data_IF_796135318457
#
_entry.id   IF_796135318457
#
_cell.length_a   1.000
_cell.length_b   1.000
_cell.length_c   1.000
_cell.angle_alpha   90.00
_cell.angle_beta   90.00
_cell.angle_gamma   90.00
#
_symmetry.space_group_name_H-M   'P 1'
#
loop_
_entity.id
_entity.type
_entity.pdbx_description
1 polymer ?
#
# COMPACT_ATOMS: atom_id res chain seq x y z
N UNK A 1 -3.70 14.91 -7.42
CA UNK A 1 -3.40 12.94 -6.31
C UNK A 1 -2.88 14.04 -4.47
N UNK A 2 -2.11 14.36 -4.93
CA UNK A 2 -2.09 14.84 -3.47
C UNK A 2 -3.06 15.85 -2.72
N UNK A 3 -3.22 15.16 -1.61
CA UNK A 3 -4.07 16.50 -0.91
C UNK A 3 -5.63 15.87 -1.06
N UNK A 4 -5.68 14.75 -1.67
CA UNK A 4 -7.24 14.33 -1.98
C UNK A 4 -7.49 13.37 -1.13
N UNK A 5 -9.09 13.37 -0.34
CA UNK A 5 -9.42 12.94 0.50
C UNK A 5 -10.15 11.77 0.36
N UNK A 6 -10.77 11.69 -0.91
CA UNK A 6 -11.70 10.68 -1.77
C UNK A 6 -11.21 9.37 -1.66
N UNK A 7 -10.03 8.83 -1.92
CA UNK A 7 -9.10 7.84 -1.17
C UNK A 7 -8.90 7.66 0.25
N UNK A 8 -9.73 8.22 1.26
CA UNK A 8 -9.34 8.05 2.92
C UNK A 8 -10.50 6.50 3.07
N UNK A 9 -9.21 5.36 3.27
CA UNK A 9 -10.00 4.21 3.07
C UNK A 9 -9.82 3.26 1.81
N UNK A 10 -9.63 3.50 0.85
CA UNK A 10 -9.38 2.94 -0.91
C UNK A 10 -7.62 3.17 -1.30
N UNK A 11 -6.39 2.66 -0.27
CA UNK A 11 -5.63 2.35 -0.54
C UNK A 11 -5.13 1.59 -1.60
N UNK A 12 -6.07 0.89 -2.08
CA UNK A 12 -6.15 -0.35 -3.27
C UNK A 12 -6.27 0.26 -4.54
N UNK A 13 -7.17 1.41 -4.63
CA UNK A 13 -7.90 2.35 -5.54
C UNK A 13 -6.73 3.77 -5.73
N UNK A 14 -6.16 3.80 -5.11
CA UNK A 14 -5.09 5.03 -4.76
C UNK A 14 -4.10 4.04 -6.11
N UNK A 15 -3.79 2.93 -5.25
CA UNK A 15 -2.37 2.12 -5.76
C UNK A 15 -2.93 1.97 -7.72
N UNK A 16 -4.11 1.55 -7.52
CA UNK A 16 -4.72 1.18 -9.57
C UNK A 16 -4.80 2.26 -9.87
N UNK A 17 -5.36 3.81 -9.65
CA UNK A 17 -4.85 4.87 -10.01
C UNK A 17 -3.74 5.33 -10.65
N UNK A 18 -2.63 4.70 -9.40
CA UNK A 18 -1.34 5.24 -10.16
C UNK A 18 -1.13 4.15 -10.91
N UNK A 19 -1.17 3.17 -11.60
CA UNK A 19 -1.29 2.00 -12.69
C UNK A 19 -2.07 2.26 -13.76
N UNK A 20 -2.99 3.23 -13.73
CA UNK A 20 -3.96 3.24 -14.74
C UNK A 20 -4.91 2.40 -14.87
N UNK A 21 -5.16 1.98 -13.78
CA UNK A 21 -6.55 1.15 -13.40
C UNK A 21 -7.69 1.55 -13.02
N UNK A 22 -8.71 1.60 -13.54
CA UNK A 22 -10.44 2.11 -12.80
C UNK A 22 -10.87 1.42 -11.23
N UNK A 23 -10.00 0.37 -11.18
CA UNK A 23 -10.34 -0.47 -10.00
C UNK A 23 -9.52 -1.38 -9.69
N UNK A 24 -9.06 -1.45 -8.01
CA UNK A 24 -8.18 -2.95 -7.66
C UNK A 24 -8.73 -4.03 -7.96
N UNK A 25 -9.72 -4.14 -8.38
CA UNK A 25 -10.25 -5.71 -8.22
C UNK A 25 -9.60 -6.86 -7.16
N UNK A 26 -9.95 -5.98 -6.09
CA UNK A 26 -10.08 -6.85 -4.56
C UNK A 26 -9.93 -5.96 -3.68
N UNK A 27 -10.96 -6.95 -2.87
CA UNK A 27 -11.83 -6.66 -1.20
C UNK A 27 -10.90 -5.77 -0.14
N UNK A 28 -9.78 -5.95 0.17
CA UNK A 28 -8.74 -5.25 0.80
C UNK A 28 -7.11 -5.68 0.46
N UNK A 29 -6.61 -4.56 0.97
CA UNK A 29 -5.33 -4.82 0.75
C UNK A 29 -4.37 -5.82 1.86
N UNK A 30 -4.72 -6.34 2.84
CA UNK A 30 -4.37 -7.29 3.37
C UNK A 30 -4.61 -8.65 2.78
N UNK A 31 -6.07 -8.96 2.21
CA UNK A 31 -6.08 -9.92 1.09
C UNK A 31 -5.04 -10.17 0.03
N UNK A 32 -4.95 -8.65 -0.59
CA UNK A 32 -3.98 -8.87 -1.76
C UNK A 32 -2.65 -9.29 -1.17
N UNK A 33 -2.13 -8.63 -0.34
CA UNK A 33 -0.63 -8.92 0.24
C UNK A 33 -0.97 -10.61 0.71
N UNK A 34 -2.01 -11.28 0.90
CA UNK A 34 -2.18 -12.73 1.08
C UNK A 34 -2.05 -13.57 -0.08
N UNK A 35 -2.48 -12.78 -1.26
CA UNK A 35 -2.44 -13.09 -2.46
C UNK A 35 -1.03 -13.31 -2.75
N UNK A 36 -0.40 -12.47 -2.51
CA UNK A 36 1.10 -12.25 -3.49
C UNK A 36 1.97 -12.98 -2.24
N UNK A 37 1.55 -13.50 -1.24
CA UNK A 37 2.28 -14.44 -0.23
C UNK A 37 2.02 -15.52 -0.44
N UNK A 38 1.20 -16.26 -0.81
CA UNK A 38 -0.04 -17.95 -1.32
C UNK A 38 1.52 -17.61 -2.46
N UNK A 39 1.49 -16.89 -3.99
CA UNK A 39 2.02 -17.15 -5.18
C UNK A 39 3.68 -17.06 -4.63
N UNK A 40 4.15 -16.55 -3.48
CA UNK A 40 5.66 -16.54 -3.37
C UNK A 40 6.15 -15.33 -3.54
N UNK A 41 5.48 -13.95 -4.18
CA UNK A 41 5.94 -12.95 -4.74
C UNK A 41 6.41 -12.07 -3.52
N UNK A 42 6.26 -12.03 -3.00
CA UNK A 42 6.30 -11.15 -1.37
C UNK A 42 7.38 -11.19 -0.75
N UNK A 43 8.42 -10.03 -1.13
CA UNK A 43 9.60 -9.82 -0.74
C UNK A 43 9.78 -9.33 0.56
N UNK A 44 10.70 -10.25 1.66
CA UNK A 44 10.56 -9.86 2.77
C UNK A 44 11.97 -8.81 3.38
N UNK A 45 12.71 -8.66 2.44
CA UNK A 45 13.91 -7.80 3.15
C UNK A 45 13.58 -6.35 2.07
N UNK A 46 13.20 -5.58 2.85
CA UNK A 46 12.99 -3.60 2.86
C UNK A 46 14.25 -3.00 2.56
N UNK A 47 15.42 -3.90 2.59
CA UNK A 47 16.74 -3.35 2.27
C UNK A 47 16.85 -2.71 0.51
N UNK A 48 16.31 -3.24 -0.42
CA UNK A 48 16.33 -3.09 -1.87
C UNK A 48 14.97 -3.03 -2.37
N UNK A 49 14.32 -1.87 -2.25
CA UNK A 49 12.60 -1.93 -2.51
C UNK A 49 12.83 -1.30 -4.02
N UNK A 50 12.58 -1.81 -5.22
CA UNK A 50 12.40 -1.15 -6.16
C UNK A 50 11.41 0.31 -6.65
N UNK A 51 11.57 1.14 -7.05
CA UNK A 51 10.46 2.04 -7.53
C UNK A 51 9.61 2.22 -8.10
N UNK A 52 8.23 2.12 -7.71
CA UNK A 52 7.44 1.82 -7.57
C UNK A 52 6.59 0.15 -7.20
N UNK A 53 7.40 -0.23 -6.27
CA UNK A 53 7.00 -1.55 -5.95
C UNK A 53 6.00 -0.98 -4.49
N UNK A 54 4.92 -2.20 -4.54
CA UNK A 54 4.07 -1.89 -3.54
C UNK A 54 4.51 -2.70 -2.11
N UNK A 55 4.05 -1.86 -1.65
CA UNK A 55 4.72 -2.18 -0.10
C UNK A 55 3.29 -2.56 0.84
N UNK A 56 3.43 -3.32 1.46
CA UNK A 56 2.18 -3.95 2.18
C UNK A 56 2.83 -4.14 3.80
N UNK A 57 1.11 -4.11 4.54
CA UNK A 57 1.30 -3.30 5.56
C UNK A 57 0.63 -4.55 6.59
N UNK A 58 0.66 -4.98 7.80
CA UNK A 58 -0.58 -5.59 8.34
C UNK A 58 -0.99 -4.37 9.31
N UNK A 59 -2.18 -4.85 9.00
CA UNK A 59 -3.40 -4.31 9.85
C UNK A 59 -3.64 -5.06 11.45
N UNK A 60 -2.69 -5.72 11.68
CA UNK A 60 -2.91 -6.82 12.97
C UNK A 60 -1.47 -6.01 13.43
N UNK A 61 -1.68 -5.73 15.43
CA UNK A 61 -3.22 -6.28 16.12
C UNK A 61 -3.38 -4.85 16.46
N UNK A 62 -2.69 -3.48 16.28
CA UNK A 62 -3.74 -2.12 16.38
C UNK A 62 -4.50 -1.59 15.82
N UNK A 63 -4.24 -1.35 14.58
CA UNK A 63 -4.69 -0.27 13.07
C UNK A 63 -6.05 -0.33 12.37
N UNK A 64 -5.72 -1.64 11.35
CA UNK A 64 -7.10 -1.84 10.76
C UNK A 64 -7.12 -3.26 10.04
N UNK A 65 -8.41 -4.34 10.15
CA UNK A 65 -8.23 -5.80 10.02
C UNK A 65 -8.41 -5.34 8.48
N UNK A 66 -8.11 -3.80 7.08
CA UNK A 66 -7.95 -3.83 5.88
C UNK A 66 -6.36 -4.39 5.46
N UNK A 67 -6.04 -4.10 6.56
CA UNK A 67 -4.29 -3.94 6.35
C UNK A 67 -3.86 -2.68 5.35
N UNK A 68 -3.13 -2.49 4.76
CA UNK A 68 -2.17 -0.82 3.99
C UNK A 68 -1.55 -1.61 3.25
N UNK A 69 -1.32 -0.38 1.55
CA UNK A 69 -0.70 -0.73 0.82
C UNK A 69 -0.73 0.51 0.28
N UNK A 70 0.84 0.90 -0.27
CA UNK A 70 1.45 1.87 -0.27
C UNK A 70 2.45 2.12 -1.55
N UNK A 71 2.49 3.06 -2.51
CA UNK A 71 3.89 2.80 -3.37
C UNK A 71 4.50 3.10 -3.39
N UNK A 72 5.80 2.75 -3.35
CA UNK A 72 7.47 3.11 -3.43
C UNK A 72 7.57 4.00 -4.02
N UNK A 73 7.86 5.16 -3.93
CA UNK A 73 8.21 6.29 -4.02
C UNK A 73 9.54 6.56 -4.01
N UNK A 74 10.75 5.64 -3.63
CA UNK A 74 11.88 5.78 -3.49
C UNK A 74 12.87 6.19 -2.34
N UNK A 75 13.89 6.45 -2.16
CA UNK A 75 15.12 6.99 -0.39
C UNK A 75 13.87 6.71 0.45
N UNK A 76 13.45 5.67 0.77
CA UNK A 76 12.60 5.67 1.76
C UNK A 76 11.08 6.22 1.93
N UNK A 77 10.53 6.64 0.94
CA UNK A 77 9.17 7.01 1.04
C UNK A 77 8.17 6.30 0.03
N UNK A 78 7.27 6.17 0.85
CA UNK A 78 5.98 6.35 -0.07
C UNK A 78 4.66 6.95 -0.67
N UNK A 79 4.40 6.82 -1.44
CA UNK A 79 3.00 7.14 -1.78
C UNK A 79 2.14 6.72 -1.15
N UNK A 80 1.04 7.51 -0.36
CA UNK A 80 0.31 6.61 0.85
C UNK A 80 -1.04 7.38 1.04
N UNK A 81 -2.09 7.15 1.15
CA UNK A 81 -3.30 8.01 1.97
C UNK A 81 -3.24 8.17 3.40
N UNK A 82 -3.38 8.69 3.90
CA UNK A 82 -3.10 9.12 5.19
C UNK A 82 -1.93 10.24 5.99
N UNK A 83 -1.29 10.73 4.69
CA UNK A 83 0.32 11.66 4.42
C UNK A 83 -0.30 13.03 5.60
N UNK A 84 -1.85 13.11 6.03
CA UNK A 84 -2.56 14.11 6.71
C UNK A 84 -3.62 13.78 7.13
N UNK A 85 -4.60 15.04 8.15
CA UNK A 85 -5.41 14.66 8.29
C UNK A 85 -6.93 14.52 7.52
N UNK A 86 -7.75 13.56 7.74
CA UNK A 86 -8.70 13.02 6.58
C UNK A 86 -8.37 12.41 5.58
N UNK A 87 -7.09 11.36 6.18
CA UNK A 87 -6.66 10.37 5.11
C UNK A 87 -5.86 10.83 3.96
N UNK A 88 -5.62 12.03 3.86
CA UNK A 88 -4.79 12.55 2.35
C UNK A 88 -3.90 12.01 1.65
N UNK A 89 -3.94 11.73 0.46
CA UNK A 89 -2.78 11.08 -0.05
C UNK A 89 -1.64 11.81 -0.04
N UNK A 90 0.01 11.31 0.20
CA UNK A 90 1.12 12.07 -0.11
C UNK A 90 2.09 11.50 0.39
N UNK A 91 2.98 11.73 -0.03
CA UNK A 91 4.68 11.53 0.62
C UNK A 91 5.02 11.12 1.55
N UNK A 92 5.15 10.33 2.44
CA UNK A 92 5.76 10.38 3.58
C UNK A 92 6.93 8.81 3.75
N UNK A 93 7.56 8.98 4.81
CA UNK A 93 8.26 8.21 5.05
C UNK A 93 7.64 6.29 5.14
N UNK A 94 8.17 5.15 4.68
CA UNK A 94 8.09 4.11 4.78
C UNK A 94 7.55 3.45 5.93
N UNK A 95 8.19 4.46 7.02
CA UNK A 95 8.57 4.16 8.53
C UNK A 95 7.13 4.63 9.26
N UNK A 96 6.74 5.55 8.53
CA UNK A 96 5.49 6.35 8.97
C UNK A 96 4.03 5.33 9.38
N UNK A 97 3.74 4.23 8.62
CA UNK A 97 2.44 3.20 8.82
C UNK A 97 3.23 2.53 9.85
N UNK A 98 4.24 1.92 10.24
CA UNK A 98 5.08 1.37 11.33
C UNK A 98 4.81 2.19 12.87
N UNK A 99 5.46 3.22 12.30
CA UNK A 99 5.65 3.93 13.63
C UNK A 99 4.79 4.69 14.33
N UNK A 100 3.81 5.07 13.42
CA UNK A 100 2.86 6.07 13.73
C UNK A 100 1.45 5.36 14.27
N UNK A 101 1.50 4.42 13.28
CA UNK A 101 -0.23 3.82 13.11
C UNK A 101 -0.19 2.28 13.45
N UNK A 102 1.13 1.63 14.05
CA UNK A 102 1.07 0.52 14.70
C UNK A 102 0.98 -0.52 13.19
N UNK A 103 0.97 -0.54 12.27
CA UNK A 103 1.12 -1.38 11.12
C UNK A 103 2.23 -1.70 10.57
N UNK A 104 2.82 -3.27 11.29
CA UNK A 104 4.40 -3.68 10.63
C UNK A 104 4.13 -4.37 9.38
N UNK A 105 5.78 -4.12 8.55
CA UNK A 105 5.54 -4.26 7.17
C UNK A 105 5.39 -6.21 7.42
N UNK A 106 4.87 -6.14 5.98
CA UNK A 106 4.39 -7.20 5.74
C UNK A 106 5.73 -7.55 4.49
N UNK A 107 5.93 -6.65 3.50
CA UNK A 107 6.86 -6.83 2.98
C UNK A 107 6.99 -6.30 1.51
N UNK A 108 7.43 -6.24 0.71
CA UNK A 108 7.05 -5.60 -0.28
C UNK A 108 6.98 -6.23 -2.34
N UNK A 109 6.01 -6.09 -2.81
CA UNK A 109 5.84 -6.86 -4.37
C UNK A 109 6.35 -6.11 -5.23
N UNK A 110 6.22 -6.42 -6.78
CA UNK A 110 5.95 -5.66 -7.76
C UNK A 110 4.53 -5.23 -7.80
N UNK A 111 3.92 -4.64 -9.10
CA UNK A 111 2.99 -4.43 -9.31
C UNK A 111 1.83 -5.56 -9.70
N UNK A 112 1.07 -6.10 -8.31
CA UNK A 112 0.04 -7.05 -8.16
C UNK A 112 -1.18 -6.45 -8.05
N UNK A 113 -2.09 -6.66 -9.24
CA UNK A 113 -3.47 -6.24 -9.65
C UNK A 113 -3.98 -7.11 -10.35
N UNK A 114 -4.02 -8.59 -10.35
CA UNK A 114 -4.50 -9.42 -10.97
C UNK A 114 -5.97 -9.07 -11.34
N UNK A 115 -6.98 -8.37 -10.90
CA UNK A 115 -8.08 -8.34 -11.40
C UNK A 115 -8.42 -7.14 -11.49
N UNK A 116 -7.47 -5.87 -11.62
CA UNK A 116 -7.87 -4.12 -12.11
C UNK A 116 -8.40 -4.71 -13.39
N UNK A 117 -9.27 -3.89 -13.72
CA UNK A 117 -10.13 -3.50 -14.98
C UNK A 117 -9.51 -2.06 -15.15
N UNK A 118 -9.42 -1.99 -16.69
CA UNK A 118 -9.28 -0.36 -17.48
C UNK A 118 -10.32 0.18 -17.41
#
# INVERSE_FOLDING_TARGET
>A
MAGNQDFGNMCLALVATFYGYTSSGVDSAQQAAEQVTAAGQMHTDMSRIPLGALVWYSGSPVGNPYGHVAMYAGNGKIYSNGAGPGGQVGLISIDTPVKSWGEPYIGWSGVWLPHATK
#
